data_IF_061529751990
#
_entry.id   IF_061529751990
#
_cell.length_a   1.000
_cell.length_b   1.000
_cell.length_c   1.000
_cell.angle_alpha   90.00
_cell.angle_beta   90.00
_cell.angle_gamma   90.00
#
_symmetry.space_group_name_H-M   'P 1'
#
loop_
_entity.id
_entity.type
_entity.pdbx_description
1 polymer ?
#
# COMPACT_ATOMS: atom_id res chain seq x y z
N UNK A 1 42.88 5.72 4.30
CA UNK A 1 42.11 5.84 3.80
C UNK A 1 40.84 5.10 3.25
N UNK A 2 40.83 3.52 2.90
CA UNK A 2 39.86 2.72 2.60
C UNK A 2 38.45 2.88 3.47
N UNK A 3 38.95 3.34 4.68
CA UNK A 3 37.73 2.61 5.69
C UNK A 3 37.14 4.37 5.72
N UNK A 4 37.59 5.55 5.66
CA UNK A 4 36.34 6.45 5.10
C UNK A 4 35.36 6.50 3.86
N UNK A 5 36.63 6.02 3.19
CA UNK A 5 35.24 5.94 1.58
C UNK A 5 34.36 5.23 1.72
N UNK A 6 34.25 4.08 2.15
CA UNK A 6 33.63 2.76 2.94
C UNK A 6 32.31 3.80 3.51
N UNK A 7 32.29 4.34 4.63
CA UNK A 7 31.75 5.32 5.05
C UNK A 7 30.51 6.01 4.33
N UNK A 8 31.40 6.85 3.61
CA UNK A 8 30.98 7.90 2.34
C UNK A 8 30.03 7.26 1.72
N UNK A 9 30.48 6.47 0.91
CA UNK A 9 29.90 5.11 -0.02
C UNK A 9 27.95 4.88 0.95
N UNK A 10 28.28 4.72 2.12
CA UNK A 10 27.35 3.84 2.62
C UNK A 10 25.89 5.29 2.95
N UNK A 11 26.77 6.36 3.40
CA UNK A 11 26.25 7.57 3.54
C UNK A 11 25.55 7.59 2.27
N UNK A 12 25.85 7.84 1.11
CA UNK A 12 25.17 8.03 0.29
C UNK A 12 24.41 7.09 -0.32
N UNK A 13 24.36 6.05 -0.23
CA UNK A 13 23.52 4.83 -0.32
C UNK A 13 22.46 4.97 0.84
N UNK A 14 22.51 5.34 1.69
CA UNK A 14 21.28 5.68 2.17
C UNK A 14 20.48 6.70 2.15
N UNK A 15 21.07 7.68 1.56
CA UNK A 15 20.87 9.45 1.40
C UNK A 15 19.61 8.67 0.20
N UNK A 16 20.37 7.68 -0.90
CA UNK A 16 19.58 7.79 -1.55
C UNK A 16 18.05 6.69 -1.34
N UNK A 17 18.40 5.99 -0.78
CA UNK A 17 17.70 4.56 -0.07
C UNK A 17 15.90 5.48 0.57
N UNK A 18 17.00 7.06 1.02
CA UNK A 18 15.59 7.35 2.02
C UNK A 18 15.29 8.68 0.96
N UNK A 19 15.76 8.98 -0.09
CA UNK A 19 14.91 9.60 -1.69
C UNK A 19 14.20 9.45 -1.99
N UNK A 20 14.35 7.59 -2.14
CA UNK A 20 13.49 6.78 -2.61
C UNK A 20 11.92 6.64 -2.11
N UNK A 21 12.46 6.69 -1.12
CA UNK A 21 11.33 6.23 0.16
C UNK A 21 10.61 7.49 0.45
N UNK A 22 10.88 8.58 0.22
CA UNK A 22 9.96 9.97 0.66
C UNK A 22 9.25 9.97 -0.70
N UNK A 23 9.68 9.69 -1.69
CA UNK A 23 9.25 9.78 -3.31
C UNK A 23 7.98 8.90 -3.69
N UNK A 24 8.26 7.72 -2.83
CA UNK A 24 7.42 6.76 -2.66
C UNK A 24 5.95 7.08 -2.00
N UNK A 25 6.38 7.39 -0.53
CA UNK A 25 5.20 7.74 0.12
C UNK A 25 4.73 8.93 -0.81
N UNK A 26 5.25 9.98 -1.03
CA UNK A 26 4.51 11.24 -1.34
C UNK A 26 3.44 10.56 -3.02
N UNK A 27 4.41 9.81 -3.86
CA UNK A 27 3.45 9.91 -4.74
C UNK A 27 1.92 8.57 -4.65
N UNK A 28 1.92 8.20 -3.62
CA UNK A 28 1.04 7.40 -3.18
C UNK A 28 -0.06 8.10 -2.61
N UNK A 29 0.27 8.76 -1.85
CA UNK A 29 -0.50 10.01 -0.93
C UNK A 29 -1.08 11.07 -2.57
N UNK A 30 -0.62 11.49 -2.97
CA UNK A 30 -1.22 12.61 -4.04
C UNK A 30 -1.66 12.20 -5.44
N UNK A 31 -1.09 11.15 -5.77
CA UNK A 31 -1.59 10.67 -6.98
C UNK A 31 -1.94 9.10 -7.05
N UNK A 32 -2.48 8.05 -5.84
CA UNK A 32 -2.67 6.68 -5.62
C UNK A 32 -2.04 5.72 -6.61
N UNK A 33 -1.01 5.97 -6.68
CA UNK A 33 0.36 5.31 -7.61
C UNK A 33 1.50 4.56 -7.20
N UNK A 34 1.14 3.25 -7.18
CA UNK A 34 2.25 2.51 -5.89
C UNK A 34 2.95 1.50 -6.91
N UNK A 35 3.97 1.19 -6.62
CA UNK A 35 4.99 0.05 -7.88
C UNK A 35 4.58 -0.87 -7.62
N UNK A 36 4.45 -1.26 -9.13
CA UNK A 36 3.95 -2.37 -9.44
C UNK A 36 4.16 -3.80 -8.05
N UNK A 37 3.37 -4.81 -8.26
CA UNK A 37 3.38 -5.61 -7.09
C UNK A 37 3.16 -5.18 -5.41
N UNK A 38 2.08 -5.89 -5.00
CA UNK A 38 1.49 -5.73 -4.01
C UNK A 38 2.67 -5.55 -2.62
N UNK A 39 3.59 -6.08 -3.14
CA UNK A 39 5.21 -6.53 -1.91
C UNK A 39 5.90 -4.96 -2.26
N UNK A 40 5.92 -4.62 -3.55
CA UNK A 40 6.90 -3.70 -3.57
C UNK A 40 7.27 -2.15 -2.66
N UNK A 41 6.09 -1.88 -2.41
CA UNK A 41 6.19 -0.59 -1.51
C UNK A 41 6.75 -0.93 -0.09
N UNK A 42 6.32 -1.94 0.23
CA UNK A 42 6.91 -2.76 1.52
C UNK A 42 8.41 -3.01 1.56
N UNK A 43 9.00 -3.70 0.91
CA UNK A 43 10.56 -3.81 0.50
C UNK A 43 10.78 -2.74 0.63
N UNK A 44 10.50 -1.65 -0.27
CA UNK A 44 11.23 -0.15 0.24
C UNK A 44 11.31 0.21 1.78
N UNK A 45 10.03 0.11 2.47
CA UNK A 45 10.19 0.11 3.19
C UNK A 45 11.13 -0.34 4.75
N UNK A 46 11.05 -1.59 4.63
CA UNK A 46 11.90 -2.48 5.17
C UNK A 46 13.27 -2.32 4.87
N UNK A 47 13.75 -1.95 4.13
CA UNK A 47 15.12 -1.97 3.60
C UNK A 47 15.53 -0.52 3.48
N UNK A 48 14.76 0.43 4.09
CA UNK A 48 14.85 1.75 4.55
C UNK A 48 14.86 1.72 5.89
N UNK A 49 13.97 0.66 6.24
CA UNK A 49 14.09 0.47 7.76
C UNK A 49 15.28 -0.12 8.47
N UNK A 50 15.46 -1.15 7.56
CA UNK A 50 17.00 -1.77 8.20
C UNK A 50 17.85 -1.48 8.20
N UNK A 51 18.22 -0.05 6.87
CA UNK A 51 19.29 0.46 6.77
C UNK A 51 19.67 1.82 8.07
N UNK A 52 18.65 2.27 8.02
CA UNK A 52 18.39 3.16 9.23
C UNK A 52 18.95 2.91 10.41
N UNK A 53 18.71 1.53 11.06
CA UNK A 53 19.52 0.94 12.42
C UNK A 53 21.30 1.54 12.43
N UNK A 54 21.70 0.35 11.27
CA UNK A 54 23.08 0.33 11.53
C UNK A 54 23.45 1.93 11.09
N UNK A 55 23.01 2.83 10.26
CA UNK A 55 23.04 4.48 10.18
C UNK A 55 23.21 5.05 11.65
N UNK A 56 22.14 4.87 12.15
CA UNK A 56 22.28 5.49 13.75
C UNK A 56 23.72 4.86 14.42
N UNK A 57 23.54 3.58 14.38
CA UNK A 57 24.86 3.55 15.32
C UNK A 57 26.37 3.91 14.81
N UNK A 58 26.28 3.58 13.34
CA UNK A 58 27.71 3.91 12.69
C UNK A 58 28.00 5.76 12.69
N UNK A 59 27.22 6.99 12.63
CA UNK A 59 26.62 8.09 12.44
C UNK A 59 26.68 8.60 13.86
N UNK A 60 26.75 8.41 14.93
CA UNK A 60 25.96 8.69 16.25
C UNK A 60 26.97 9.60 16.72
N UNK A 61 27.86 9.90 16.38
CA UNK A 61 28.47 11.01 17.02
C UNK A 61 28.36 12.42 16.49
N UNK A 62 27.54 12.08 15.41
CA UNK A 62 27.27 13.64 14.51
C UNK A 62 26.42 13.97 15.36
N UNK A 63 25.62 15.25 15.82
CA UNK A 63 24.95 16.07 16.43
C UNK A 63 23.36 15.87 15.51
N UNK A 64 23.72 16.08 13.88
CA UNK A 64 22.22 15.87 13.01
C UNK A 64 21.66 14.31 13.03
N UNK A 65 22.45 13.54 13.27
CA UNK A 65 22.35 11.73 13.78
C UNK A 65 21.78 11.69 14.98
N UNK A 66 22.22 12.87 16.08
CA UNK A 66 21.52 12.68 17.53
C UNK A 66 19.92 13.46 17.41
N UNK A 67 19.59 14.29 16.27
CA UNK A 67 18.01 14.54 16.11
C UNK A 67 17.46 14.22 15.10
N UNK A 68 18.19 13.62 13.92
CA UNK A 68 17.25 12.47 12.98
C UNK A 68 16.53 11.26 14.14
N UNK A 69 17.56 10.54 14.88
CA UNK A 69 17.05 9.84 15.94
C UNK A 69 15.77 10.29 16.79
N UNK A 70 16.03 11.39 17.74
CA UNK A 70 14.80 12.14 18.11
C UNK A 70 13.62 12.51 17.34
N UNK A 71 13.85 12.90 15.98
CA UNK A 71 12.81 12.73 15.14
C UNK A 71 12.19 11.53 14.84
N UNK A 72 12.62 10.26 14.64
CA UNK A 72 11.68 9.27 14.51
C UNK A 72 10.91 9.08 15.51
N UNK A 73 11.67 8.85 16.57
CA UNK A 73 11.17 8.68 17.61
C UNK A 73 9.86 9.24 18.25
N UNK A 74 9.91 10.76 18.59
CA UNK A 74 8.97 11.83 18.68
C UNK A 74 7.83 11.33 17.21
N UNK A 75 8.49 10.80 16.15
CA UNK A 75 7.51 10.86 15.01
C UNK A 75 6.21 9.80 15.53
N UNK A 76 6.84 7.98 16.34
CA UNK A 76 6.47 7.05 16.28
C UNK A 76 5.52 7.32 17.12
N UNK A 77 6.16 8.06 18.37
CA UNK A 77 5.24 8.17 20.26
C UNK A 77 4.15 9.54 19.04
N UNK A 78 4.14 10.61 18.13
CA UNK A 78 3.02 11.37 18.19
C UNK A 78 2.36 10.38 17.43
N UNK A 79 2.91 9.25 16.09
CA UNK A 79 1.74 8.80 15.48
C UNK A 79 0.83 7.39 16.24
N UNK A 80 1.05 7.39 17.81
CA UNK A 80 0.22 6.89 18.37
C UNK A 80 -0.58 7.57 19.10
N UNK A 81 0.08 8.67 19.45
CA UNK A 81 -0.61 9.70 20.70
C UNK A 81 -2.01 10.52 19.98
N UNK A 82 -1.89 10.42 18.30
CA UNK A 82 -2.98 10.78 17.37
C UNK A 82 -3.85 9.85 17.20
N UNK A 83 -4.54 9.14 18.12
CA UNK A 83 -5.38 8.39 17.91
C UNK A 83 -5.00 7.04 17.69
N UNK A 84 -3.70 6.80 17.40
CA UNK A 84 -3.08 5.66 17.13
C UNK A 84 -3.40 5.31 15.06
N UNK A 85 -4.09 6.58 14.86
CA UNK A 85 -4.37 6.13 13.57
C UNK A 85 -3.30 6.47 12.52
N UNK A 86 -2.36 7.53 12.46
CA UNK A 86 -1.27 7.32 11.71
C UNK A 86 -0.31 6.54 11.98
N UNK A 87 -0.40 5.57 13.66
CA UNK A 87 0.47 4.77 13.76
C UNK A 87 -0.18 2.85 13.03
N UNK A 88 -1.82 3.16 13.05
CA UNK A 88 -2.38 2.37 11.98
C UNK A 88 -1.88 2.05 10.51
N UNK A 89 -1.70 3.42 10.18
CA UNK A 89 -1.54 3.69 8.53
C UNK A 89 -0.67 2.95 8.10
N UNK A 90 0.66 3.29 9.00
CA UNK A 90 2.71 3.11 8.88
C UNK A 90 2.43 1.42 9.52
N UNK A 91 1.63 1.13 10.16
CA UNK A 91 1.62 -0.84 10.29
C UNK A 91 0.54 -1.41 9.00
N UNK A 92 -0.55 -0.99 8.83
CA UNK A 92 -1.11 -1.34 7.79
C UNK A 92 -0.18 -1.44 6.48
N UNK A 93 0.29 0.18 6.09
CA UNK A 93 1.03 0.07 4.72
C UNK A 93 2.43 -1.10 4.68
N UNK A 94 3.37 -1.27 5.74
CA UNK A 94 4.50 -1.74 6.02
C UNK A 94 4.36 -3.57 6.41
N UNK A 95 2.73 -4.05 6.75
CA UNK A 95 2.68 -5.09 6.97
C UNK A 95 1.84 -6.02 6.13
N UNK A 96 0.71 -4.64 5.50
CA UNK A 96 -0.22 -5.36 4.41
C UNK A 96 -1.57 -6.45 5.32
N UNK A 97 -1.20 -6.25 6.32
CA UNK A 97 -2.24 -7.19 7.03
C UNK A 97 -3.68 -6.50 6.58
N UNK A 98 -4.51 -5.80 6.72
CA UNK A 98 -5.55 -5.27 6.14
C UNK A 98 -6.06 -5.32 5.06
N UNK A 99 -5.27 -5.59 4.00
CA UNK A 99 -5.50 -6.20 2.45
C UNK A 99 -5.32 -7.17 1.81
N UNK A 100 -6.73 -7.71 0.96
CA UNK A 100 -6.93 -9.06 0.47
C UNK A 100 -6.52 -8.14 -1.48
N UNK A 101 -5.75 -9.08 -1.76
CA UNK A 101 -5.12 -8.36 -3.28
C UNK A 101 -5.83 -10.37 -3.97
N UNK A 102 -6.65 -9.35 -5.32
CA UNK A 102 -6.73 -10.86 -6.10
C UNK A 102 -6.79 -10.13 -7.46
N UNK A 103 -5.93 -11.22 -8.26
CA UNK A 103 -5.61 -10.70 -9.63
C UNK A 103 -6.06 -11.35 -10.41
N UNK A 104 -6.96 -10.74 -11.59
CA UNK A 104 -7.90 -10.77 -12.95
C UNK A 104 -6.84 -11.87 -13.56
N UNK A 105 -7.35 -13.44 -13.98
CA UNK A 105 -6.47 -14.45 -14.86
C UNK A 105 -6.22 -14.16 -15.93
N UNK A 106 -7.12 -13.28 -16.38
CA UNK A 106 -7.05 -13.14 -17.70
C UNK A 106 -5.71 -12.18 -18.63
N UNK A 107 -4.41 -11.83 -17.63
CA UNK A 107 -3.07 -11.33 -18.04
C UNK A 107 -2.40 -10.55 -16.74
N UNK A 108 -3.71 -10.17 -15.33
CA UNK A 108 -2.91 -9.52 -14.47
C UNK A 108 -3.37 -7.95 -15.07
N UNK A 109 -4.33 -7.65 -16.06
CA UNK A 109 -3.93 -6.16 -16.21
C UNK A 109 -4.55 -5.77 -14.81
N UNK A 110 -5.62 -6.06 -14.45
CA UNK A 110 -6.12 -5.69 -12.72
C UNK A 110 -6.26 -6.60 -11.86
N UNK A 111 -5.67 -5.49 -10.84
CA UNK A 111 -5.33 -6.09 -9.17
C UNK A 111 -6.45 -5.49 -8.70
N UNK A 112 -7.79 -6.45 -7.74
CA UNK A 112 -8.37 -6.16 -7.25
C UNK A 112 -8.25 -6.20 -5.92
N UNK A 113 -8.15 -5.07 -5.07
CA UNK A 113 -8.05 -5.22 -3.39
C UNK A 113 -8.76 -4.81 -2.57
N UNK A 114 -9.48 -5.39 -1.80
CA UNK A 114 -10.25 -5.99 -0.27
C UNK A 114 -9.03 -4.52 0.39
N UNK A 115 -9.60 -3.39 0.86
CA UNK A 115 -8.99 -3.12 2.01
C UNK A 115 -9.98 -2.59 3.20
N UNK A 116 -9.50 -3.11 4.31
CA UNK A 116 -10.31 -2.93 5.53
C UNK A 116 -9.23 -1.71 6.46
N UNK A 117 -10.17 -0.62 6.80
CA UNK A 117 -9.34 0.03 8.12
C UNK A 117 -10.34 -0.03 9.22
N UNK A 118 -9.17 0.28 10.21
CA UNK A 118 -9.45 0.14 11.76
C UNK A 118 -10.98 1.03 12.39
N UNK A 119 -10.74 2.29 11.14
CA UNK A 119 -12.38 3.43 11.56
C UNK A 119 -13.69 3.51 10.12
N UNK A 120 -13.11 3.10 9.16
CA UNK A 120 -13.70 2.76 7.89
C UNK A 120 -14.52 1.47 7.27
N UNK A 121 -15.18 1.46 6.99
CA UNK A 121 -15.76 0.65 6.11
C UNK A 121 -14.92 -0.24 5.37
N UNK A 122 -15.03 -1.39 5.06
CA UNK A 122 -14.11 -2.00 3.64
C UNK A 122 -14.38 -1.07 2.48
N UNK A 123 -13.60 -0.78 1.64
CA UNK A 123 -13.34 -0.45 0.74
C UNK A 123 -12.46 -1.57 -0.34
N UNK A 124 -13.37 -1.61 -1.87
CA UNK A 124 -12.86 -2.06 -3.08
C UNK A 124 -12.19 -1.28 -3.81
N UNK A 125 -10.95 -1.17 -3.92
CA UNK A 125 -9.98 -1.06 -4.74
C UNK A 125 -10.07 -1.46 -6.28
N UNK A 126 -10.15 -1.19 -7.28
CA UNK A 126 -9.56 -1.60 -8.58
C UNK A 126 -8.33 -0.79 -8.94
N UNK A 127 -7.48 -1.75 -9.12
CA UNK A 127 -5.45 -0.97 -9.56
C UNK A 127 -5.36 -1.45 -11.11
N UNK A 128 -5.36 -0.60 -11.88
CA UNK A 128 -4.53 -0.79 -13.05
C UNK A 128 -3.52 -1.38 -13.34
N UNK A 129 -2.54 -1.76 -13.85
CA UNK A 129 -1.44 -2.50 -13.91
C UNK A 129 -0.58 -1.74 -15.32
N UNK A 130 0.22 -0.75 -15.05
CA UNK A 130 0.68 0.37 -16.13
C UNK A 130 2.38 -0.08 -16.42
N UNK A 131 2.58 -1.42 -15.91
CA UNK A 131 3.99 -1.83 -16.56
C UNK A 131 4.91 -2.02 -15.33
N UNK A 132 5.61 -0.66 -14.69
CA UNK A 132 6.24 -0.70 -13.45
C UNK A 132 5.68 0.08 -12.47
N UNK A 133 4.76 0.85 -12.48
CA UNK A 133 3.54 1.54 -11.85
C UNK A 133 2.19 0.99 -11.81
N UNK A 134 1.59 0.42 -10.53
CA UNK A 134 -0.15 0.35 -10.30
C UNK A 134 -0.62 1.73 -9.90
N UNK A 135 -2.10 2.02 -10.29
CA UNK A 135 -2.39 3.06 -10.35
C UNK A 135 -4.37 2.68 -9.82
N UNK A 136 -4.76 3.29 -8.76
CA UNK A 136 -5.92 3.17 -8.61
C UNK A 136 -7.02 4.05 -9.48
N UNK A 137 -7.71 2.96 -10.32
CA UNK A 137 -8.63 3.85 -11.10
C UNK A 137 -9.90 3.32 -10.64
N UNK A 138 -10.46 3.04 -9.57
CA UNK A 138 -11.58 3.19 -9.23
C UNK A 138 -11.57 2.80 -7.36
N UNK A 139 -12.31 3.34 -6.74
CA UNK A 139 -12.47 3.25 -5.23
C UNK A 139 -13.69 2.96 -4.46
N UNK A 140 -14.80 2.44 -4.21
CA UNK A 140 -15.93 1.89 -4.06
C UNK A 140 -16.02 1.28 -2.58
N UNK A 141 -17.18 1.44 -2.17
CA UNK A 141 -17.53 0.57 -1.12
C UNK A 141 -17.67 -1.08 -0.98
N UNK A 142 -17.45 -2.00 -0.46
CA UNK A 142 -17.09 -3.21 -0.56
C UNK A 142 -19.08 -3.75 0.23
N UNK A 143 -19.77 -3.01 1.05
CA UNK A 143 -21.29 -3.72 1.59
C UNK A 143 -21.78 -4.08 0.40
N UNK A 144 -21.61 -4.50 -0.55
CA UNK A 144 -22.16 -5.06 -1.72
C UNK A 144 -21.95 -6.21 -1.56
N UNK A 145 -20.80 -7.03 -1.02
CA UNK A 145 -20.08 -7.98 -1.03
C UNK A 145 -21.00 -8.79 0.04
N UNK A 146 -21.45 -7.52 1.09
CA UNK A 146 -22.48 -8.65 2.45
C UNK A 146 -23.95 -9.21 2.37
N UNK A 147 -23.42 -10.18 2.67
CA UNK A 147 -25.07 -11.15 2.46
C UNK A 147 -25.05 -11.68 4.20
N UNK A 148 -25.86 -11.00 4.84
CA UNK A 148 -26.19 -11.29 6.70
C UNK A 148 -27.02 -13.13 6.34
N UNK A 149 -27.90 -13.16 5.49
CA UNK A 149 -28.38 -14.48 5.48
C UNK A 149 -27.69 -15.87 5.21
N UNK A 150 -26.32 -15.64 4.69
CA UNK A 150 -25.15 -16.63 4.33
C UNK A 150 -24.03 -16.39 5.14
N UNK A 151 -24.34 -15.56 6.28
CA UNK A 151 -23.09 -15.22 7.15
C UNK A 151 -21.96 -14.81 6.43
N UNK A 152 -21.81 -14.44 5.16
CA UNK A 152 -20.97 -14.03 3.97
C UNK A 152 -20.65 -12.60 3.89
N UNK A 153 -19.14 -12.07 3.68
CA UNK A 153 -18.89 -10.79 3.39
C UNK A 153 -17.77 -10.72 2.99
N UNK A 154 -17.12 -9.21 2.71
CA UNK A 154 -15.64 -9.30 2.13
C UNK A 154 -14.89 -10.20 2.34
N UNK A 155 -14.40 -10.51 3.32
CA UNK A 155 -13.74 -11.77 3.50
C UNK A 155 -14.02 -12.94 3.45
N UNK A 156 -14.68 -13.80 2.52
CA UNK A 156 -15.05 -14.89 1.99
C UNK A 156 -14.66 -15.00 0.51
N UNK A 157 -14.34 -13.73 -0.04
CA UNK A 157 -14.19 -13.87 -1.31
C UNK A 157 -12.68 -14.68 -1.73
N UNK A 158 -13.25 -15.87 -2.84
CA UNK A 158 -12.69 -16.90 -2.90
C UNK A 158 -11.82 -16.64 -4.24
N UNK A 159 -12.62 -15.88 -5.36
CA UNK A 159 -11.91 -15.68 -6.73
C UNK A 159 -12.63 -14.49 -7.35
N UNK A 160 -11.93 -13.98 -8.26
CA UNK A 160 -12.45 -12.95 -9.26
C UNK A 160 -12.20 -13.27 -10.64
N UNK A 161 -13.35 -12.88 -11.76
CA UNK A 161 -13.47 -13.22 -12.72
C UNK A 161 -13.51 -11.92 -13.63
N UNK A 162 -13.38 -11.24 -14.79
CA UNK A 162 -13.75 -10.36 -15.30
C UNK A 162 -15.00 -11.15 -16.59
N UNK A 163 -16.04 -10.60 -16.15
CA UNK A 163 -17.28 -10.60 -17.34
C UNK A 163 -17.36 -10.09 -18.61
N UNK A 164 -16.57 -8.86 -18.50
CA UNK A 164 -16.41 -7.37 -19.27
C UNK A 164 -15.70 -6.16 -19.18
N UNK A 165 -14.79 -5.94 -19.88
CA UNK A 165 -13.66 -4.87 -20.15
C UNK A 165 -13.85 -3.99 -21.20
N UNK A 166 -14.53 -3.23 -20.60
CA UNK A 166 -15.05 -1.45 -21.80
C UNK A 166 -14.31 -0.28 -21.46
N UNK A 167 -13.99 0.56 -22.23
CA UNK A 167 -13.42 1.49 -22.18
C UNK A 167 -14.26 2.42 -21.00
N UNK A 168 -14.77 2.76 -20.77
CA UNK A 168 -16.03 3.19 -19.84
C UNK A 168 -16.81 2.48 -18.69
N UNK A 169 -16.71 1.13 -18.94
CA UNK A 169 -17.40 0.16 -17.56
C UNK A 169 -16.16 -1.45 -17.81
N UNK A 170 -16.25 -1.80 -16.08
CA UNK A 170 -15.63 -2.89 -16.17
C UNK A 170 -16.91 -3.78 -15.15
N UNK A 171 -16.97 -4.77 -15.63
CA UNK A 171 -17.79 -5.83 -15.12
C UNK A 171 -17.18 -7.22 -14.44
N UNK A 172 -17.34 -7.18 -13.02
CA UNK A 172 -16.70 -7.95 -12.18
C UNK A 172 -17.44 -9.34 -11.53
N UNK A 173 -16.90 -10.36 -11.88
CA UNK A 173 -17.88 -11.47 -10.89
C UNK A 173 -16.80 -11.92 -9.82
N UNK A 174 -17.19 -11.90 -8.56
CA UNK A 174 -17.43 -11.92 -7.21
C UNK A 174 -17.52 -13.44 -7.25
N UNK A 175 -16.29 -14.58 -6.51
CA UNK A 175 -16.71 -15.57 -6.03
C UNK A 175 -16.65 -16.14 -4.76
N UNK A 176 -17.44 -16.14 -3.73
CA UNK A 176 -17.86 -16.34 -2.46
C UNK A 176 -18.65 -18.21 -2.65
N UNK A 177 -18.30 -18.60 -0.80
CA UNK A 177 -18.80 -19.67 -0.49
C UNK A 177 -20.64 -19.07 -1.02
N UNK A 178 -21.17 -20.53 -1.51
CA UNK A 178 -22.58 -19.94 -1.78
C UNK A 178 -23.12 -19.46 -2.80
N UNK A 179 -22.76 -17.86 -3.19
CA UNK A 179 -23.16 -17.06 -4.07
C UNK A 179 -21.74 -16.62 -4.94
N UNK A 180 -22.63 -16.08 -6.21
CA UNK A 180 -21.46 -15.63 -7.14
C UNK A 180 -22.28 -14.00 -7.17
N UNK A 181 -21.66 -12.98 -7.33
CA UNK A 181 -22.50 -11.67 -7.03
C UNK A 181 -21.36 -11.38 -8.54
N UNK A 182 -22.03 -10.59 -9.69
CA UNK A 182 -22.63 -9.94 -10.66
C UNK A 182 -22.10 -8.40 -10.12
N UNK A 183 -20.78 -7.22 -10.58
CA UNK A 183 -21.26 -6.11 -10.69
C UNK A 183 -20.60 -5.08 -11.51
N UNK A 184 -21.39 -4.48 -11.83
CA UNK A 184 -20.50 -3.58 -13.28
C UNK A 184 -19.87 -2.07 -12.21
N UNK A 185 -18.83 -1.54 -12.36
CA UNK A 185 -18.33 -0.10 -12.44
C UNK A 185 -18.25 0.62 -13.16
N UNK A 186 -18.76 1.81 -13.18
CA UNK A 186 -17.86 2.61 -14.60
C UNK A 186 -16.75 3.58 -13.90
N UNK A 187 -15.83 3.20 -15.20
CA UNK A 187 -14.43 3.69 -15.17
C UNK A 187 -14.52 5.14 -15.81
N UNK A 188 -15.23 6.38 -14.63
CA UNK A 188 -15.75 7.45 -14.85
C UNK A 188 -14.26 8.08 -14.14
N UNK A 189 -13.59 8.98 -15.25
CA UNK A 189 -12.25 10.02 -15.05
C UNK A 189 -12.95 11.14 -13.85
N UNK A 190 -13.51 11.23 -13.12
CA UNK A 190 -14.26 12.14 -12.88
C UNK A 190 -14.26 12.29 -11.05
N UNK A 191 -13.33 12.58 -10.87
CA UNK A 191 -12.83 13.20 -9.12
C UNK A 191 -13.48 14.05 -8.82
N UNK A 192 -14.72 13.49 -7.43
CA UNK A 192 -15.10 14.79 -7.12
C UNK A 192 -14.27 14.56 -5.86
#
# INVERSE_FOLDING_TARGET
MQKVTSRKKFYIAYMLISLIMLVDITVILMWQISLVGYWSDRLVFWIWLLTTLPFLIIFWKSIYTKIYCIVLVLGLLFSIAAMMLPFFGILFSSTGMERRSYYTPDTGKYRVQLIQSVMARPRLQIIENKGIVEKVILFTDADFLKNDNLKVGYESVIGLDVVKDTPDSLVLEFHMPGQKIVKGFKLSDEKD
#
